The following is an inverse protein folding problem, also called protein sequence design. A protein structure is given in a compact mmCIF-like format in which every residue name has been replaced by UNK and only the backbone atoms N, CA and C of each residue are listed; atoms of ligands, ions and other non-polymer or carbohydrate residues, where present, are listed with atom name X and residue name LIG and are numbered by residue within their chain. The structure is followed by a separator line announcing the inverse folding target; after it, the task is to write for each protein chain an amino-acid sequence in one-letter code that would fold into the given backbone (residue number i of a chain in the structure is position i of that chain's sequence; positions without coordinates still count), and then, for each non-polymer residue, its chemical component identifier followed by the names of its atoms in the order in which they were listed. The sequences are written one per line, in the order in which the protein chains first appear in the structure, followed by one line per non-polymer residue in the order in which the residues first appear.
data_IF_658693406131
#
_entry.id   IF_658693406131
#
_cell.length_a   1.000
_cell.length_b   1.000
_cell.length_c   1.000
_cell.angle_alpha   90.00
_cell.angle_beta   90.00
_cell.angle_gamma   90.00
#
_symmetry.space_group_name_H-M   'P 1'
#
loop_
_entity.id
_entity.type
_entity.pdbx_description
1 polymer ?
#
# COMPACT_ATOMS: atom_id res chain seq x y z
N UNK A 1 22.58 -15.83 12.53
CA UNK A 1 21.79 -14.53 12.24
C UNK A 1 22.04 -14.32 10.86
N UNK A 2 23.15 -14.77 9.81
CA UNK A 2 22.76 -14.16 8.68
C UNK A 2 21.91 -15.01 7.60
N UNK A 3 21.19 -16.23 7.72
CA UNK A 3 20.01 -17.16 7.50
C UNK A 3 18.99 -16.19 7.81
N UNK A 4 18.74 -15.38 8.90
CA UNK A 4 17.36 -15.00 9.64
C UNK A 4 17.26 -14.05 8.77
N UNK A 5 17.98 -13.32 8.02
CA UNK A 5 17.43 -11.99 7.58
C UNK A 5 17.69 -12.12 6.21
N UNK A 6 18.07 -12.69 5.38
CA UNK A 6 18.84 -13.42 3.96
C UNK A 6 18.06 -14.55 3.04
N UNK A 7 17.28 -15.04 4.07
CA UNK A 7 16.30 -16.11 3.31
C UNK A 7 15.06 -15.04 2.61
N UNK A 8 15.56 -15.64 1.34
CA UNK A 8 14.22 -14.76 0.02
C UNK A 8 12.98 -15.50 0.53
N UNK A 9 12.25 -14.55 -0.32
CA UNK A 9 10.46 -14.67 0.18
C UNK A 9 9.91 -15.89 -0.48
N UNK A 10 9.04 -16.76 -0.03
CA UNK A 10 8.15 -17.37 -1.08
C UNK A 10 7.99 -17.75 -2.20
N UNK A 11 8.10 -18.22 -3.55
CA UNK A 11 7.75 -18.11 -5.13
C UNK A 11 6.73 -18.54 -4.78
N UNK A 12 5.52 -18.22 -6.02
CA UNK A 12 4.22 -18.66 -6.56
C UNK A 12 4.67 -20.77 -5.93
N UNK A 13 3.78 -20.82 -6.01
CA UNK A 13 3.40 -22.33 -5.92
C UNK A 13 4.29 -22.87 -4.38
N UNK A 14 4.79 -21.83 -3.52
CA UNK A 14 5.60 -22.42 -2.19
C UNK A 14 3.76 -22.20 -1.37
N UNK A 15 3.24 -23.07 -0.92
CA UNK A 15 1.64 -23.31 -0.23
C UNK A 15 2.30 -23.68 1.18
N UNK A 16 2.02 -22.48 1.83
CA UNK A 16 2.36 -23.04 3.90
C UNK A 16 0.24 -23.68 4.26
N UNK A 17 0.30 -25.49 4.03
CA UNK A 17 -1.13 -25.68 4.33
C UNK A 17 -1.41 -25.64 5.79
N UNK A 18 -0.22 -25.17 6.45
CA UNK A 18 -0.59 -24.93 8.31
C UNK A 18 -0.30 -23.70 8.52
N UNK A 19 -0.51 -22.40 7.88
CA UNK A 19 -0.01 -21.06 8.44
C UNK A 19 -0.98 -20.87 9.36
N UNK A 20 -0.80 -20.14 10.57
CA UNK A 20 -1.37 -19.67 11.58
C UNK A 20 -0.90 -17.91 11.08
N UNK A 21 -1.79 -17.46 11.28
CA UNK A 21 -2.23 -15.86 11.23
C UNK A 21 -0.90 -15.34 12.36
N UNK A 22 0.11 -14.52 12.51
CA UNK A 22 0.47 -14.20 13.40
C UNK A 22 -0.06 -12.48 14.33
N UNK A 23 0.60 -12.69 15.36
CA UNK A 23 0.28 -11.18 16.01
C UNK A 23 0.53 -10.12 15.45
N UNK A 24 1.60 -9.61 14.94
CA UNK A 24 2.25 -8.72 14.17
C UNK A 24 1.26 -8.42 12.46
N UNK A 25 0.74 -9.70 12.34
CA UNK A 25 -0.20 -9.58 10.95
C UNK A 25 -1.77 -8.77 11.41
N UNK A 26 -2.03 -9.03 12.54
CA UNK A 26 -3.29 -8.72 13.38
C UNK A 26 -2.95 -7.30 13.81
N UNK A 27 -1.57 -7.06 14.39
CA UNK A 27 -1.15 -5.52 14.59
C UNK A 27 -1.44 -4.41 13.31
N UNK A 28 -0.84 -5.15 12.13
CA UNK A 28 -0.49 -4.69 10.67
C UNK A 28 -1.85 -4.04 10.27
N UNK A 29 -3.01 -4.77 10.51
CA UNK A 29 -4.44 -4.71 9.80
C UNK A 29 -5.06 -3.63 10.81
N UNK A 30 -4.19 -3.32 12.08
CA UNK A 30 -5.31 -2.45 13.22
C UNK A 30 -4.50 -1.14 12.88
N UNK A 31 -3.70 -1.05 12.24
CA UNK A 31 -3.42 0.06 11.92
C UNK A 31 -3.97 0.89 10.50
N UNK A 32 -4.25 0.01 9.79
CA UNK A 32 -5.14 0.11 8.69
C UNK A 32 -6.73 0.60 9.09
N UNK A 33 -7.12 -0.07 10.39
CA UNK A 33 -8.37 0.46 10.82
C UNK A 33 -8.25 1.71 11.23
N UNK A 34 -7.24 2.12 11.99
CA UNK A 34 -6.31 3.36 12.29
C UNK A 34 -6.54 4.49 11.13
N UNK A 35 -6.18 4.48 9.82
CA UNK A 35 -6.02 4.99 8.86
C UNK A 35 -7.72 5.57 8.35
N UNK A 36 -8.25 4.55 8.52
CA UNK A 36 -9.82 4.49 7.90
C UNK A 36 -10.63 5.52 8.18
N UNK A 37 -10.25 5.11 9.88
CA UNK A 37 -11.11 6.08 11.10
C UNK A 37 -10.88 7.42 11.29
N UNK A 38 -9.21 8.25 10.95
CA UNK A 38 -9.06 9.20 10.50
C UNK A 38 -9.27 9.68 9.09
N UNK A 39 -9.71 9.03 8.48
CA UNK A 39 -10.28 9.28 6.89
C UNK A 39 -12.20 9.41 6.87
N UNK A 40 -12.58 8.58 8.00
CA UNK A 40 -13.95 8.89 7.93
C UNK A 40 -14.38 10.02 9.39
N UNK A 41 -13.41 10.47 9.71
CA UNK A 41 -13.60 11.74 10.68
C UNK A 41 -13.82 12.91 10.06
N UNK A 42 -13.43 13.14 8.85
CA UNK A 42 -13.30 14.01 7.62
C UNK A 42 -14.36 13.84 7.04
N UNK A 43 -14.68 12.54 6.99
CA UNK A 43 -16.03 12.22 6.06
C UNK A 43 -17.40 13.15 7.26
N UNK A 44 -17.08 12.91 8.82
CA UNK A 44 -18.07 13.26 9.67
C UNK A 44 -18.36 14.79 10.13
N UNK A 45 -16.62 15.74 9.63
CA UNK A 45 -16.88 17.14 9.23
C UNK A 45 -17.44 17.57 8.24
N UNK A 46 -17.55 16.82 6.87
CA UNK A 46 -17.61 17.49 5.86
C UNK A 46 -19.07 16.38 5.09
N UNK A 47 -19.60 16.44 5.70
CA UNK A 47 -21.26 15.57 5.50
C UNK A 47 -21.57 16.42 4.30
N UNK A 48 -21.51 15.91 2.93
CA UNK A 48 -22.29 16.11 1.20
C UNK A 48 -21.47 15.57 0.38
N UNK A 49 -22.16 14.91 -0.59
CA UNK A 49 -21.51 14.53 -1.76
C UNK A 49 -20.16 14.56 -1.77
N UNK A 50 -19.15 15.76 -1.94
CA UNK A 50 -18.56 16.27 -2.02
C UNK A 50 -17.17 15.39 -1.03
N UNK A 51 -17.76 15.37 0.12
CA UNK A 51 -16.92 14.62 1.46
C UNK A 51 -16.87 13.42 0.91
N UNK A 52 -18.03 12.98 0.52
CA UNK A 52 -18.14 11.43 -0.18
C UNK A 52 -17.54 11.07 -0.84
N UNK A 53 -17.10 11.43 -1.49
CA UNK A 53 -16.27 11.33 -3.29
C UNK A 53 -14.81 11.54 -2.29
N UNK A 54 -14.41 12.35 -1.44
CA UNK A 54 -12.79 12.45 -0.66
C UNK A 54 -12.62 11.49 0.28
N UNK A 55 -13.86 11.31 0.84
CA UNK A 55 -13.71 9.82 1.11
C UNK A 55 -13.70 8.38 0.62
N UNK A 56 -13.92 8.41 -0.68
CA UNK A 56 -13.91 7.28 -1.13
C UNK A 56 -12.68 7.16 -2.00
N UNK A 57 -12.30 8.51 -2.48
CA UNK A 57 -11.25 8.40 -3.52
C UNK A 57 -10.00 7.95 -2.00
N UNK A 58 -9.49 8.58 -1.03
CA UNK A 58 -8.54 8.18 -0.20
C UNK A 58 -8.82 6.80 0.55
N UNK A 59 -10.10 6.42 0.81
CA UNK A 59 -10.41 5.02 1.38
C UNK A 59 -10.14 3.83 -0.19
N UNK A 60 -10.08 4.47 -1.05
CA UNK A 60 -9.59 3.75 -2.83
C UNK A 60 -8.55 3.04 -2.39
N UNK A 61 -7.52 5.03 -2.33
CA UNK A 61 -5.74 4.29 -2.23
C UNK A 61 -5.22 3.29 -0.89
N UNK A 62 -5.95 4.00 0.27
CA UNK A 62 -5.75 3.05 1.53
C UNK A 62 -5.81 1.93 1.27
N UNK A 63 -7.09 0.94 0.62
CA UNK A 63 -7.75 0.20 0.11
C UNK A 63 -6.43 -0.75 -0.51
N UNK A 64 -5.81 0.07 -1.70
CA UNK A 64 -5.21 -0.58 -3.00
C UNK A 64 -3.48 -0.88 -2.17
N UNK A 65 -3.20 0.27 -0.93
CA UNK A 65 -2.20 0.03 -0.30
C UNK A 65 -2.20 -1.70 0.61
N UNK A 66 -3.51 -1.72 1.13
CA UNK A 66 -3.41 -2.58 2.40
C UNK A 66 -3.85 -4.13 1.21
N UNK A 67 -4.39 -3.97 0.35
CA UNK A 67 -4.83 -5.13 -0.66
C UNK A 67 -3.05 -5.62 -1.15
N UNK A 68 -1.99 -4.67 -1.72
CA UNK A 68 -1.01 -4.65 -1.69
C UNK A 68 -0.11 -5.52 -0.76
N UNK A 69 -0.17 -4.41 0.44
CA UNK A 69 0.62 -5.17 1.83
C UNK A 69 0.58 -6.68 2.30
N UNK A 70 -1.01 -6.72 2.64
CA UNK A 70 -1.86 -8.14 3.16
C UNK A 70 -1.39 -8.78 1.59
N UNK A 71 -1.16 -9.06 0.35
CA UNK A 71 -1.32 -9.74 -0.66
C UNK A 71 0.31 -10.35 -0.80
N UNK A 72 1.09 -9.46 -0.45
CA UNK A 72 2.40 -9.72 -0.21
C UNK A 72 2.78 -10.79 0.87
N UNK A 73 2.30 -10.11 2.21
CA UNK A 73 2.40 -11.19 2.85
C UNK A 73 1.79 -12.73 3.30
N UNK A 74 0.78 -12.48 2.59
CA UNK A 74 0.05 -14.27 2.49
C UNK A 74 0.69 -14.56 1.57
N UNK A 75 0.84 -14.37 0.09
CA UNK A 75 1.65 -15.00 -0.92
C UNK A 75 3.05 -15.69 -0.85
N UNK A 76 3.75 -14.35 0.19
CA UNK A 76 5.54 -14.50 -0.07
C UNK A 76 5.83 -14.09 1.46
N UNK A 77 5.09 -13.89 2.12
CA UNK A 77 5.84 -13.72 3.79
C UNK A 77 6.55 -15.42 4.04
N UNK A 78 7.08 -15.02 5.18
CA UNK A 78 7.72 -15.80 5.90
C UNK A 78 8.04 -15.67 7.28
N UNK A 79 8.26 -16.08 8.40
CA UNK A 79 7.97 -16.05 9.59
C UNK A 79 10.02 -15.81 9.85
N UNK A 80 10.59 -15.10 8.61
CA UNK A 80 11.94 -14.40 9.13
C UNK A 80 12.02 -13.10 9.50
N UNK A 81 12.88 -12.33 10.10
CA UNK A 81 14.07 -10.95 10.19
C UNK A 81 13.44 -10.29 9.34
N UNK A 82 13.53 -10.60 7.99
CA UNK A 82 13.60 -9.60 6.63
C UNK A 82 11.88 -9.53 6.70
N UNK A 83 11.04 -10.69 6.52
CA UNK A 83 9.36 -10.04 6.57
C UNK A 83 9.40 -9.54 7.45
N UNK A 84 9.62 -9.44 8.70
CA UNK A 84 9.62 -8.88 10.29
C UNK A 84 10.01 -7.52 9.96
N UNK A 85 10.93 -7.12 9.60
CA UNK A 85 11.29 -5.17 8.90
C UNK A 85 10.88 -5.25 8.18
N UNK A 86 10.46 -5.88 6.92
CA UNK A 86 9.23 -5.19 6.00
C UNK A 86 7.98 -4.63 6.73
N UNK A 87 7.29 -5.86 7.52
CA UNK A 87 6.08 -5.17 8.45
C UNK A 87 6.68 -3.81 9.06
N UNK A 88 7.54 -4.00 9.98
CA UNK A 88 7.76 -2.77 10.58
C UNK A 88 8.23 -1.72 10.11
N UNK A 89 8.45 -1.26 8.72
CA UNK A 89 9.20 -0.67 7.56
C UNK A 89 7.25 0.23 7.27
N UNK A 90 6.59 -0.62 6.62
CA UNK A 90 5.39 -0.40 6.23
C UNK A 90 4.03 0.62 7.38
N UNK A 91 4.38 -0.54 8.70
CA UNK A 91 3.91 0.12 9.24
C UNK A 91 4.04 1.95 9.90
N UNK A 92 5.48 1.92 10.02
CA UNK A 92 6.02 3.09 10.00
C UNK A 92 5.44 4.10 9.29
N UNK A 93 5.89 3.43 8.13
CA UNK A 93 5.16 4.47 6.81
C UNK A 93 3.80 4.92 6.83
N UNK A 94 3.23 3.66 7.48
CA UNK A 94 1.29 3.70 7.31
C UNK A 94 1.11 4.59 8.68
N UNK A 95 1.80 4.55 9.51
CA UNK A 95 1.49 5.92 10.66
C UNK A 95 1.97 7.17 10.43
N UNK A 96 2.58 7.21 9.68
CA UNK A 96 3.05 8.40 9.40
C UNK A 96 1.97 9.32 8.50
N UNK A 97 1.66 7.81 7.07
CA UNK A 97 0.86 8.48 6.08
C UNK A 97 -0.96 8.58 7.14
N UNK A 98 -1.12 8.17 8.30
CA UNK A 98 -1.85 8.63 9.36
C UNK A 98 -2.52 9.75 9.58
N UNK A 99 -1.48 10.37 9.70
CA UNK A 99 -0.81 12.18 10.12
C UNK A 99 -1.65 12.82 9.16
N UNK A 100 -0.78 12.59 8.12
CA UNK A 100 -1.67 13.62 7.11
C UNK A 100 -3.39 12.90 6.17
N UNK A 101 -3.52 11.80 6.88
CA UNK A 101 -4.65 11.18 6.57
C UNK A 101 -6.43 12.43 6.44
N UNK A 102 -6.13 12.89 6.78
CA UNK A 102 -7.22 13.59 7.82
C UNK A 102 -7.70 14.77 6.46
N UNK A 103 -6.41 15.13 6.29
CA UNK A 103 -6.46 16.59 5.01
C UNK A 103 -5.83 16.36 4.15
N UNK A 104 -5.89 14.69 3.51
CA UNK A 104 -5.32 14.66 2.39
C UNK A 104 -5.78 15.45 1.37
N UNK A 105 -6.99 15.44 1.08
CA UNK A 105 -7.64 16.21 -0.06
C UNK A 105 -7.19 17.38 -0.11
N UNK A 106 -6.80 18.24 1.12
CA UNK A 106 -6.62 19.46 0.94
C UNK A 106 -4.95 19.98 1.11
N UNK A 107 -4.60 20.53 2.46
CA UNK A 107 -3.36 21.22 2.46
C UNK A 107 -2.09 20.13 2.89
N UNK A 108 -2.79 18.75 3.43
CA UNK A 108 -1.91 17.82 3.91
C UNK A 108 -1.66 17.24 2.80
N UNK A 109 -2.58 17.10 1.62
CA UNK A 109 -2.37 16.21 0.36
C UNK A 109 -0.82 15.92 -0.27
N UNK A 110 -0.32 16.40 -0.08
CA UNK A 110 1.09 16.57 -1.08
C UNK A 110 2.16 15.65 -0.09
N UNK A 111 1.76 16.36 1.23
CA UNK A 111 2.39 15.01 2.20
C UNK A 111 1.69 13.80 2.19
N UNK A 112 0.41 13.73 2.00
CA UNK A 112 -0.43 12.49 1.96
C UNK A 112 0.34 11.77 0.29
N UNK A 113 0.36 12.15 -0.15
CA UNK A 113 0.91 11.61 -1.97
C UNK A 113 2.03 11.34 -2.10
N UNK A 114 3.21 12.07 -1.24
CA UNK A 114 4.66 11.66 -0.91
C UNK A 114 5.04 10.36 -0.13
N UNK A 115 4.21 10.55 0.91
CA UNK A 115 4.12 9.48 1.86
C UNK A 115 3.80 8.21 1.01
N UNK A 116 2.60 8.26 0.67
CA UNK A 116 2.23 7.23 0.34
C UNK A 116 2.92 6.47 -1.52
N UNK A 117 3.50 7.06 -2.30
CA UNK A 117 4.22 6.77 -2.88
C UNK A 117 6.12 6.33 -2.50
N UNK A 118 6.05 6.78 -1.28
CA UNK A 118 7.56 6.02 -0.67
C UNK A 118 6.87 4.75 -0.39
N UNK A 119 5.65 4.32 0.46
CA UNK A 119 5.04 2.72 0.76
C UNK A 119 4.90 2.22 -0.62
N UNK A 120 4.35 2.57 -1.44
CA UNK A 120 3.93 2.31 -3.02
C UNK A 120 5.35 1.79 -3.30
N UNK A 121 6.24 2.04 -3.55
CA UNK A 121 7.42 1.99 -3.85
C UNK A 121 8.74 0.93 -2.98
N UNK A 122 8.02 0.44 -1.84
CA UNK A 122 8.74 -0.47 -0.89
C UNK A 122 7.33 -1.56 -1.42
N UNK A 123 6.22 -1.83 -1.90
CA UNK A 123 5.54 -2.79 -1.95
C UNK A 123 5.88 -2.63 -3.70
N UNK A 124 6.46 -2.04 -4.69
CA UNK A 124 6.56 -2.62 -5.90
C UNK A 124 8.30 -3.40 -5.70
N UNK A 125 9.12 -2.40 -4.79
CA UNK A 125 10.52 -3.43 -4.70
C UNK A 125 10.26 -4.72 -3.95
N UNK A 126 9.36 -5.29 -2.99
CA UNK A 126 8.57 -6.27 -3.11
C UNK A 126 8.03 -7.16 -4.00
N UNK A 127 7.51 -6.66 -4.71
CA UNK A 127 7.25 -7.09 -5.64
C UNK A 127 8.02 -7.48 -6.65
N UNK A 128 8.65 -6.76 -7.38
CA UNK A 128 10.10 -7.16 -8.02
C UNK A 128 11.70 -7.73 -7.60
N UNK A 129 11.20 -7.67 -6.43
CA UNK A 129 12.54 -9.32 -5.81
C UNK A 129 11.59 -10.78 -5.84
N UNK A 130 10.21 -10.36 -5.89
CA UNK A 130 9.06 -11.90 -6.42
C UNK A 130 9.38 -12.10 -8.10
N UNK A 131 9.26 -10.99 -8.43
CA UNK A 131 9.84 -11.28 -10.23
C UNK A 131 10.80 -11.88 -10.69
N UNK A 132 12.05 -11.36 -9.87
CA UNK A 132 13.46 -11.72 -10.08
C UNK A 132 13.64 -13.60 -9.34
N UNK A 133 13.33 -13.74 -8.56
CA UNK A 133 13.32 -15.36 -7.90
C UNK A 133 12.33 -16.12 -8.70
N UNK A 134 11.07 -15.70 -9.06
CA UNK A 134 10.07 -16.80 -9.51
C UNK A 134 10.31 -17.14 -10.78
N UNK A 135 9.39 -18.24 -10.65
CA UNK A 135 9.41 -18.76 -12.34
C UNK A 135 8.94 -18.44 -13.48
N UNK A 136 9.44 -18.43 -14.65
CA UNK A 136 9.42 -17.62 -15.67
C UNK A 136 7.75 -18.02 -16.02
N UNK A 137 6.91 -19.12 -16.15
CA UNK A 137 5.84 -18.81 -16.17
C UNK A 137 4.69 -17.71 -15.89
N UNK A 138 5.00 -17.36 -14.77
CA UNK A 138 4.70 -16.19 -13.47
C UNK A 138 4.93 -14.93 -14.08
N UNK A 139 6.41 -14.64 -15.04
CA UNK A 139 7.02 -13.78 -15.33
C UNK A 139 5.69 -12.44 -15.96
N UNK A 140 4.98 -12.72 -17.08
CA UNK A 140 4.22 -11.77 -17.91
C UNK A 140 3.29 -11.33 -16.66
N UNK A 141 2.67 -11.89 -16.15
CA UNK A 141 1.76 -11.63 -15.06
C UNK A 141 2.48 -10.39 -13.86
N UNK A 142 3.05 -10.96 -13.59
CA UNK A 142 3.99 -9.63 -12.57
C UNK A 142 4.68 -8.74 -13.14
N UNK A 143 5.39 -8.97 -14.50
CA UNK A 143 5.75 -7.56 -15.35
C UNK A 143 4.22 -6.51 -15.50
N UNK A 144 3.79 -6.91 -15.79
CA UNK A 144 2.19 -6.12 -16.12
C UNK A 144 2.36 -5.85 -14.98
N UNK A 145 1.57 -6.41 -13.95
CA UNK A 145 1.46 -5.62 -12.32
C UNK A 145 2.31 -4.65 -11.88
N UNK A 146 4.26 -5.26 -11.92
CA UNK A 146 4.77 -4.27 -11.87
C UNK A 146 4.86 -2.71 -12.63
N UNK A 147 4.06 -2.77 -13.88
CA UNK A 147 4.31 -1.68 -14.14
C UNK A 147 2.98 -0.91 -14.22
N UNK A 148 1.93 -1.55 -13.81
CA UNK A 148 1.02 -1.12 -12.85
C UNK A 148 1.55 -0.06 -11.65
N UNK A 149 2.19 -0.76 -10.78
CA UNK A 149 2.58 -0.33 -9.49
C UNK A 149 3.38 0.71 -9.36
N UNK A 150 4.39 0.87 -10.59
CA UNK A 150 5.55 1.87 -11.25
C UNK A 150 4.56 2.82 -11.46
N UNK A 151 3.61 2.72 -12.01
CA UNK A 151 2.74 4.04 -12.99
C UNK A 151 2.11 4.43 -11.69
N UNK A 152 1.52 3.89 -10.78
CA UNK A 152 0.87 4.36 -9.34
C UNK A 152 1.83 5.21 -8.87
N UNK A 153 2.83 5.09 -8.25
CA UNK A 153 4.41 5.32 -7.45
C UNK A 153 4.36 7.08 -8.31
N UNK A 154 4.76 6.60 -9.64
CA UNK A 154 4.89 8.12 -10.57
C UNK A 154 3.69 8.90 -10.64
N UNK A 155 2.30 8.63 -10.64
CA UNK A 155 1.16 8.92 -10.93
C UNK A 155 1.29 9.75 -9.31
N UNK A 156 1.13 9.17 -8.54
CA UNK A 156 0.89 9.70 -6.74
C UNK A 156 1.90 11.01 -5.99
N UNK A 157 2.96 10.10 -6.64
CA UNK A 157 4.05 11.25 -6.99
C UNK A 157 4.27 12.08 -7.07
N UNK A 158 3.60 12.72 -8.85
CA UNK A 158 3.27 13.82 -9.80
C UNK A 158 2.68 14.95 -8.68
N UNK A 159 1.25 13.62 -8.33
CA UNK A 159 -0.21 14.44 -8.06
C UNK A 159 0.59 15.66 -6.86
N UNK A 160 1.65 14.92 -5.76
CA UNK A 160 1.87 15.75 -5.06
C UNK A 160 2.22 17.09 -5.06
N UNK A 161 2.68 17.92 -6.33
CA UNK A 161 2.92 19.27 -7.24
C UNK A 161 1.66 19.91 -7.95
N UNK A 162 0.60 19.37 -7.60
CA UNK A 162 -0.74 19.91 -8.25
C UNK A 162 -1.57 20.54 -7.36
N UNK A 163 -2.58 21.08 -8.06
CA UNK A 163 -3.63 21.75 -6.68
C UNK A 163 -4.05 20.80 -6.25
N UNK A 164 -4.75 20.64 -5.06
CA UNK A 164 -5.58 19.91 -4.67
C UNK A 164 -7.01 19.18 -5.42
N UNK A 165 -7.88 20.33 -5.99
CA UNK A 165 -8.66 19.69 -7.09
C UNK A 165 -7.92 18.47 -7.79
N UNK A 166 -6.87 18.74 -8.52
CA UNK A 166 -6.22 18.56 -9.43
C UNK A 166 -5.92 16.85 -8.81
N UNK A 167 -5.38 16.64 -7.83
CA UNK A 167 -4.80 16.01 -7.32
C UNK A 167 -5.74 15.04 -6.95
N UNK A 168 -6.99 15.74 -6.49
CA UNK A 168 -8.26 14.61 -6.34
C UNK A 168 -8.30 13.63 -7.46
N UNK A 169 -8.62 14.40 -8.87
CA UNK A 169 -9.19 13.73 -9.90
C UNK A 169 -8.27 12.88 -10.62
N UNK A 170 -6.93 13.46 -9.98
CA UNK A 170 -5.93 12.02 -10.56
C UNK A 170 -6.05 10.83 -9.89
N UNK A 171 -6.18 10.49 -7.95
CA UNK A 171 -6.37 9.59 -7.46
C UNK A 171 -7.61 8.94 -7.87
N UNK A 172 -8.96 9.79 -8.30
CA UNK A 172 -9.92 9.09 -8.70
C UNK A 172 -9.91 8.17 -10.15
N UNK A 173 -9.03 8.87 -10.84
CA UNK A 173 -8.49 8.24 -12.40
C UNK A 173 -8.30 7.19 -12.09
N UNK A 174 -7.00 6.61 -11.48
CA UNK A 174 -6.06 6.01 -10.70
C UNK A 174 -7.27 4.77 -10.39
N UNK A 175 -7.58 5.10 -9.30
CA UNK A 175 -8.43 4.13 -8.51
C UNK A 175 -9.63 3.47 -9.54
N UNK A 176 -9.98 4.07 -10.84
CA UNK A 176 -10.98 3.68 -11.25
C UNK A 176 -10.03 3.04 -12.41
N UNK A 177 -8.84 3.28 -12.87
CA UNK A 177 -7.80 2.17 -14.03
C UNK A 177 -7.75 1.11 -13.15
N UNK A 178 -7.52 1.14 -11.79
CA UNK A 178 -6.99 0.11 -11.23
C UNK A 178 -8.17 -1.19 -10.77
N UNK A 179 -9.56 -0.89 -10.56
CA UNK A 179 -10.83 -1.86 -10.61
C UNK A 179 -11.31 -1.90 -11.85
#
# INVERSE_FOLDING_TARGET
MRTWFLTPPRRHGEVVYTREVSFLELFYDLVYVVLIAQVSHHLATHVGWRGVWEFVVVFGLIWLAWFNGTGWHELHGREDGRARNYIFTQMMLLAVLAVFAEGATGEDGPAFAITYAILFTLYTWQWHLIHRIDDPEYRPVTTSYLAGMVTTVLVVLGSAFVSDEARLWIWTILLVVWI
#
